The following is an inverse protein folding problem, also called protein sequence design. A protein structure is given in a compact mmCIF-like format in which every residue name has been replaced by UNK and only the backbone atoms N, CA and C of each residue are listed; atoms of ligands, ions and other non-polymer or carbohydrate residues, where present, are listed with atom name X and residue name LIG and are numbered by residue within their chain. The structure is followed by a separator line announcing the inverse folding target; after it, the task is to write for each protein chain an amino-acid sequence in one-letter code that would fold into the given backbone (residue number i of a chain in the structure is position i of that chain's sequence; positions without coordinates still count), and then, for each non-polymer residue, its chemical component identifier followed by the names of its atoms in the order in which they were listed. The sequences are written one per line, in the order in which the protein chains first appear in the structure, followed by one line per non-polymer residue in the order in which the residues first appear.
data_IF_765510817243
#
_entry.id   IF_765510817243
#
_cell.length_a   1.000
_cell.length_b   1.000
_cell.length_c   1.000
_cell.angle_alpha   90.00
_cell.angle_beta   90.00
_cell.angle_gamma   90.00
#
_symmetry.space_group_name_H-M   'P 1'
#
loop_
_entity.id
_entity.type
_entity.pdbx_description
1 polymer ?
#
# COMPACT_ATOMS: atom_id res chain seq x y z
N UNK A 1 -12.31 7.61 3.84
CA UNK A 1 -13.74 6.68 4.01
C UNK A 1 -13.88 7.03 2.89
N UNK A 2 -14.65 5.75 3.04
CA UNK A 2 -14.81 4.71 1.60
C UNK A 2 -16.00 4.00 1.76
N UNK A 3 -17.47 4.37 2.70
CA UNK A 3 -18.39 3.09 2.78
C UNK A 3 -19.35 3.04 1.48
N UNK A 4 -18.95 4.18 0.48
CA UNK A 4 -19.90 3.92 -0.62
C UNK A 4 -19.58 2.68 -1.60
N UNK A 5 -18.08 2.19 -1.17
CA UNK A 5 -17.49 1.44 -2.51
C UNK A 5 -17.67 0.10 -1.87
N UNK A 6 -17.54 -1.03 -3.09
CA UNK A 6 -17.54 -2.44 -2.70
C UNK A 6 -16.29 -2.92 -2.83
N UNK A 7 -15.18 -2.18 -3.45
CA UNK A 7 -14.06 -2.26 -4.16
C UNK A 7 -12.74 -1.91 -4.19
N UNK A 8 -11.86 -1.85 -3.84
CA UNK A 8 -10.77 -1.03 -3.98
C UNK A 8 -9.50 -1.51 -4.38
N UNK A 9 -8.89 -0.83 -4.98
CA UNK A 9 -7.56 -1.57 -5.90
C UNK A 9 -6.36 0.00 -5.39
N UNK A 10 -5.36 -0.43 -4.54
CA UNK A 10 -4.61 0.24 -4.47
C UNK A 10 -3.43 0.22 -5.90
N UNK A 11 -2.90 0.98 -6.46
CA UNK A 11 -1.48 0.90 -7.51
C UNK A 11 -0.21 1.47 -6.43
N UNK A 12 0.86 0.73 -6.04
CA UNK A 12 1.71 1.30 -5.59
C UNK A 12 2.87 1.60 -6.93
N UNK A 13 3.97 2.64 -6.89
CA UNK A 13 4.77 2.48 -7.46
C UNK A 13 5.95 3.51 -6.42
N UNK A 14 7.47 2.71 -6.11
CA UNK A 14 8.45 3.61 -6.03
C UNK A 14 8.54 4.56 -7.26
N UNK A 15 8.92 5.66 -6.49
CA UNK A 15 9.77 6.52 -7.37
C UNK A 15 11.34 6.78 -7.32
N UNK A 16 11.43 6.66 -6.00
CA UNK A 16 12.58 7.25 -5.43
C UNK A 16 13.12 6.27 -3.51
N UNK A 17 13.87 5.38 -3.38
CA UNK A 17 14.11 4.56 -2.55
C UNK A 17 15.84 5.20 -2.06
N UNK A 18 15.91 4.95 -0.96
CA UNK A 18 17.47 4.69 -0.45
C UNK A 18 17.69 3.22 0.41
N UNK A 19 16.57 2.68 -0.17
CA UNK A 19 16.27 1.18 1.04
C UNK A 19 17.23 0.29 -0.23
N UNK A 20 18.35 -0.58 0.18
CA UNK A 20 18.92 -1.48 -0.15
C UNK A 20 18.91 -2.85 0.26
N UNK A 21 19.11 -3.66 -0.60
CA UNK A 21 19.46 -5.52 -0.10
C UNK A 21 18.44 -5.49 1.34
N UNK A 22 17.34 -5.09 0.90
CA UNK A 22 16.12 -5.57 2.05
C UNK A 22 14.83 -5.19 1.20
N UNK A 23 13.58 -5.90 2.15
CA UNK A 23 12.39 -5.63 0.89
C UNK A 23 11.52 -5.22 1.90
N UNK A 24 11.41 -3.67 1.24
CA UNK A 24 10.11 -2.74 2.02
C UNK A 24 8.60 -3.42 2.10
N UNK A 25 8.00 -3.09 2.78
CA UNK A 25 6.65 -3.70 2.16
C UNK A 25 5.45 -2.86 2.58
N UNK A 26 4.70 -3.17 2.30
CA UNK A 26 3.12 -2.41 2.23
C UNK A 26 1.83 -3.67 2.62
N UNK A 27 0.75 -2.47 2.96
CA UNK A 27 -0.20 -3.99 3.10
C UNK A 27 -1.47 -3.07 3.28
N UNK A 28 -2.95 -3.47 2.53
CA UNK A 28 -3.64 -2.61 3.45
C UNK A 28 -4.27 -2.83 4.81
N UNK A 29 -4.94 -1.57 5.63
CA UNK A 29 -6.05 -1.82 6.44
C UNK A 29 -7.19 -1.85 6.75
N UNK A 30 -8.05 -1.91 7.13
CA UNK A 30 -9.13 -1.96 7.57
C UNK A 30 -9.82 -1.88 8.86
N UNK A 31 -10.65 -0.49 9.17
CA UNK A 31 -10.57 -0.60 10.25
C UNK A 31 -12.64 -0.11 10.42
N UNK A 32 -13.20 -1.02 11.66
CA UNK A 32 -14.61 -0.49 11.59
C UNK A 32 -15.26 1.43 12.42
N UNK A 33 -13.86 1.66 12.79
CA UNK A 33 -14.11 3.15 13.73
C UNK A 33 -12.82 3.95 13.26
N UNK A 34 -12.17 3.45 12.38
CA UNK A 34 -11.13 4.62 11.89
C UNK A 34 -9.64 4.88 12.81
N UNK A 35 -9.88 3.99 13.92
CA UNK A 35 -8.93 4.42 15.27
C UNK A 35 -8.70 2.98 16.03
N UNK A 36 -8.89 1.86 15.46
CA UNK A 36 -8.50 0.20 15.56
C UNK A 36 -8.06 -0.11 14.38
N UNK A 37 -7.58 -0.42 13.84
CA UNK A 37 -6.87 -0.98 12.76
C UNK A 37 -6.10 -2.40 12.37
N UNK A 38 -6.86 -3.40 11.34
CA UNK A 38 -6.41 -4.90 11.64
C UNK A 38 -5.71 -4.49 9.28
N UNK A 39 -4.80 -5.47 9.76
CA UNK A 39 -4.21 -5.86 8.24
C UNK A 39 -5.20 -6.71 7.57
N UNK A 40 -5.43 -6.39 6.42
CA UNK A 40 -6.50 -7.08 5.55
C UNK A 40 -5.47 -7.55 3.83
N UNK A 41 -6.08 -8.78 3.85
CA UNK A 41 -5.01 -9.44 2.64
C UNK A 41 -4.09 -9.45 2.56
N UNK A 42 -2.76 -9.75 1.50
CA UNK A 42 -1.78 -9.67 1.63
C UNK A 42 -0.43 -8.42 1.43
N UNK A 43 0.54 -9.18 1.99
CA UNK A 43 1.90 -8.13 2.12
C UNK A 43 2.30 -7.89 0.62
N UNK A 44 2.42 -6.45 0.22
CA UNK A 44 3.08 -5.94 -1.26
C UNK A 44 4.50 -6.22 -0.91
N UNK A 45 5.35 -7.06 -1.51
CA UNK A 45 6.98 -6.32 -1.73
C UNK A 45 7.14 -5.55 -2.63
N UNK A 46 7.87 -4.10 -2.19
CA UNK A 46 7.98 -3.52 -2.68
C UNK A 46 9.63 -3.30 -3.22
N UNK A 47 9.86 -2.89 -4.70
CA UNK A 47 10.83 -2.86 -4.86
C UNK A 47 12.40 -1.73 -4.37
N UNK A 48 13.47 -2.38 -3.83
CA UNK A 48 14.45 -1.78 -3.16
C UNK A 48 15.80 -1.33 -4.44
N UNK A 49 16.53 -0.42 -3.67
CA UNK A 49 18.01 -0.20 -4.53
C UNK A 49 17.50 1.18 -5.40
N UNK A 50 18.73 1.59 -6.54
CA UNK A 50 19.06 2.37 -7.38
C UNK A 50 18.07 2.30 -8.35
N UNK A 51 17.84 1.01 -9.10
CA UNK A 51 17.44 0.58 -10.51
C UNK A 51 16.24 0.48 -10.15
N UNK A 52 15.38 1.10 -10.09
CA UNK A 52 13.83 0.95 -10.24
C UNK A 52 13.21 0.81 -11.26
N UNK A 53 12.22 0.00 -11.87
CA UNK A 53 11.81 -0.15 -12.89
C UNK A 53 10.66 0.60 -13.16
N UNK A 54 10.92 1.43 -14.11
CA UNK A 54 9.98 2.80 -14.19
C UNK A 54 8.46 2.27 -14.62
N UNK A 55 8.28 0.80 -15.01
CA UNK A 55 7.04 -0.17 -15.27
C UNK A 55 6.91 -0.57 -14.17
N UNK A 56 7.56 -0.96 -12.82
CA UNK A 56 7.24 -1.89 -11.49
C UNK A 56 5.88 -1.04 -10.60
N UNK A 57 4.47 -1.46 -11.16
CA UNK A 57 3.60 -1.07 -10.21
C UNK A 57 2.98 -2.37 -9.29
N UNK A 58 3.35 -2.45 -7.88
CA UNK A 58 2.74 -3.27 -7.48
C UNK A 58 1.35 -3.13 -7.00
N UNK A 59 -0.03 -4.04 -6.47
CA UNK A 59 -1.33 -3.36 -6.43
C UNK A 59 -1.71 -4.33 -5.55
N UNK A 60 -2.72 -3.88 -4.43
CA UNK A 60 -3.65 -4.96 -3.81
C UNK A 60 -5.26 -4.19 -4.16
N UNK A 61 -5.86 -5.48 -4.26
CA UNK A 61 -6.96 -5.65 -4.23
C UNK A 61 -8.13 -5.91 -2.93
N UNK A 62 -8.89 -5.01 -2.43
CA UNK A 62 -9.79 -5.10 -0.91
C UNK A 62 -11.05 -4.94 -1.53
N UNK A 63 -11.90 -5.85 -0.64
CA UNK A 63 -13.20 -6.09 -0.74
C UNK A 63 -13.82 -6.22 0.32
N UNK A 64 -15.55 -5.67 1.09
CA UNK A 64 -15.94 -5.95 2.15
C UNK A 64 -15.13 -5.30 3.47
N UNK A 65 -14.36 -4.30 2.62
CA UNK A 65 -13.73 -3.24 4.06
C UNK A 65 -14.67 -2.81 4.62
N UNK A 66 -16.24 -2.21 4.72
CA UNK A 66 -16.79 -1.67 5.30
C UNK A 66 -16.51 -0.19 4.77
N UNK A 67 -15.90 0.80 5.82
CA UNK A 67 -16.11 2.45 5.51
C UNK A 67 -14.31 3.25 5.89
N UNK A 68 -13.29 2.08 6.42
CA UNK A 68 -11.75 2.62 6.90
C UNK A 68 -11.18 1.78 6.18
N UNK A 69 -10.45 2.37 5.22
CA UNK A 69 -9.34 1.94 4.59
C UNK A 69 -7.78 2.82 4.79
N UNK A 70 -7.11 2.31 5.12
CA UNK A 70 -5.54 2.94 4.46
C UNK A 70 -4.53 2.03 4.08
N UNK A 71 -3.75 3.00 3.43
CA UNK A 71 -2.60 1.42 2.83
C UNK A 71 -1.01 2.01 3.90
N UNK A 72 -0.78 0.86 4.67
CA UNK A 72 0.11 0.79 5.56
C UNK A 72 1.84 0.14 5.11
N UNK A 73 2.54 0.58 5.70
CA UNK A 73 4.21 -0.10 5.27
C UNK A 73 4.85 -0.10 6.39
N UNK A 74 5.81 -0.61 6.32
CA UNK A 74 7.53 -0.66 6.86
C UNK A 74 8.50 -0.46 5.89
N UNK A 75 9.55 0.24 6.34
CA UNK A 75 10.55 0.42 5.84
C UNK A 75 11.64 -0.05 7.38
N UNK A 76 12.63 0.18 6.50
CA UNK A 76 14.35 -0.38 7.70
C UNK A 76 14.32 0.93 8.50
N UNK A 77 14.98 0.64 9.65
CA UNK A 77 15.04 2.29 10.36
C UNK A 77 16.49 3.09 9.66
N UNK A 78 15.77 4.19 9.43
CA UNK A 78 16.85 5.68 9.50
C UNK A 78 16.71 5.58 7.21
N UNK A 79 15.93 4.68 6.92
CA UNK A 79 15.84 4.61 5.32
C UNK A 79 14.76 5.62 4.87
N UNK A 80 14.46 6.00 3.83
CA UNK A 80 12.86 6.77 3.19
C UNK A 80 12.72 6.38 1.66
N UNK A 81 11.29 6.18 1.31
CA UNK A 81 10.58 5.73 0.05
C UNK A 81 9.92 6.46 -0.06
N UNK A 82 10.26 7.43 -1.44
CA UNK A 82 8.84 8.24 -2.22
C UNK A 82 7.96 7.20 -3.04
N UNK A 83 6.87 7.06 -3.35
CA UNK A 83 5.89 6.27 -3.59
C UNK A 83 4.63 7.08 -4.00
N UNK A 84 4.03 6.97 -5.65
CA UNK A 84 2.78 7.11 -6.08
C UNK A 84 1.71 6.49 -5.94
N UNK A 85 0.84 6.71 -5.03
CA UNK A 85 -0.54 5.91 -5.02
C UNK A 85 -1.29 6.42 -5.66
N UNK A 86 -2.24 5.10 -6.41
CA UNK A 86 -3.03 5.69 -6.97
C UNK A 86 -4.78 4.39 -6.57
N UNK A 87 -5.43 5.22 -6.39
CA UNK A 87 -6.70 4.18 -5.07
C UNK A 87 -7.71 4.54 -5.92
N UNK A 88 -7.98 3.23 -6.50
CA UNK A 88 -9.20 3.16 -7.75
C UNK A 88 -10.59 2.41 -6.53
N UNK A 89 -11.69 2.92 -6.97
CA UNK A 89 -12.78 2.62 -5.83
C UNK A 89 -13.68 2.43 -6.81
N UNK A 90 -14.65 1.41 -6.54
CA UNK A 90 -16.11 0.99 -7.31
C UNK A 90 -17.22 0.84 -6.17
N UNK A 91 -18.35 0.95 -6.98
CA UNK A 91 -19.71 0.20 -6.45
C UNK A 91 -19.35 -1.35 -6.70
#
# INVERSE_FOLDING_TARGET
EAGWAREAVFFVRVLETDVTNQWPQAWVEISPDGMHWCREGETLMLPDGVDLPEQDIRFCRVTHFGNWLRLAGELPPDTSMRVIVYLTLKE
#
